data_IF_726778170614
#
_entry.id   IF_726778170614
#
_cell.length_a   1.000
_cell.length_b   1.000
_cell.length_c   1.000
_cell.angle_alpha   90.00
_cell.angle_beta   90.00
_cell.angle_gamma   90.00
#
_symmetry.space_group_name_H-M   'P 1'
#
loop_
_entity.id
_entity.type
_entity.pdbx_description
1 polymer ?
#
# COMPACT_ATOMS: atom_id res chain seq x y z
N UNK A 1 10.02 14.19 24.47
CA UNK A 1 11.33 14.47 23.55
C UNK A 1 11.59 15.54 22.85
N UNK A 2 13.40 15.48 22.61
CA UNK A 2 13.78 16.67 22.33
C UNK A 2 13.57 16.48 20.29
N UNK A 3 13.82 17.84 20.40
CA UNK A 3 14.05 17.93 18.27
C UNK A 3 15.44 17.09 17.82
N UNK A 4 15.06 16.30 17.17
CA UNK A 4 15.58 14.97 16.61
C UNK A 4 15.95 13.71 17.39
N UNK A 5 15.53 13.50 18.67
CA UNK A 5 15.55 12.03 19.37
C UNK A 5 14.49 11.53 18.89
N UNK A 6 15.31 10.01 18.60
CA UNK A 6 14.41 8.83 18.33
C UNK A 6 14.00 8.17 19.76
N UNK A 7 12.69 7.78 20.02
CA UNK A 7 12.41 6.82 20.98
C UNK A 7 11.98 5.22 19.81
N UNK A 8 12.18 4.37 20.72
CA UNK A 8 12.20 2.70 19.99
C UNK A 8 11.05 2.65 20.81
N UNK A 9 9.76 1.56 20.65
CA UNK A 9 9.17 0.81 21.38
C UNK A 9 9.34 -0.66 20.70
N UNK A 10 9.87 -1.61 21.29
CA UNK A 10 10.08 -3.14 20.35
C UNK A 10 9.35 -4.04 21.57
N UNK A 11 8.80 -5.11 21.33
CA UNK A 11 8.45 -6.64 21.74
C UNK A 11 8.26 -7.29 20.57
N UNK A 12 7.85 -8.62 21.36
CA UNK A 12 7.77 -10.08 20.54
C UNK A 12 6.43 -10.25 19.96
N UNK A 13 5.29 -9.39 20.91
CA UNK A 13 3.27 -9.70 20.05
C UNK A 13 3.63 -8.02 19.64
N UNK A 14 2.47 -8.47 18.30
CA UNK A 14 2.11 -7.98 17.89
C UNK A 14 1.64 -6.19 18.40
N UNK A 15 1.85 -5.12 17.93
CA UNK A 15 2.28 -3.97 18.58
C UNK A 15 0.88 -3.05 17.80
N UNK A 16 0.29 -3.28 16.75
CA UNK A 16 -0.83 -3.06 15.92
C UNK A 16 -1.91 -2.50 16.58
N UNK A 17 -2.66 -1.42 16.54
CA UNK A 17 -3.52 -0.57 17.32
C UNK A 17 -2.63 -0.07 18.56
N UNK A 18 -1.42 0.40 18.50
CA UNK A 18 -0.61 0.97 19.14
C UNK A 18 -1.17 2.60 19.06
N UNK A 19 -1.91 3.50 19.97
CA UNK A 19 -1.61 4.81 19.83
C UNK A 19 -0.65 5.94 20.16
N UNK A 20 -0.23 6.45 19.28
CA UNK A 20 0.96 7.28 19.07
C UNK A 20 0.73 9.05 19.45
N UNK A 21 0.49 9.48 20.17
CA UNK A 21 0.11 10.63 20.88
C UNK A 21 1.63 11.79 20.59
N UNK A 22 1.77 12.71 20.23
CA UNK A 22 2.74 13.93 20.12
C UNK A 22 1.79 15.82 20.20
N UNK A 23 2.83 16.45 20.74
CA UNK A 23 2.15 17.63 20.96
C UNK A 23 3.36 18.29 19.79
N UNK A 24 4.09 18.12 19.20
CA UNK A 24 4.65 18.57 18.19
C UNK A 24 4.97 17.38 16.80
N UNK A 25 4.85 18.24 15.98
CA UNK A 25 5.36 16.90 14.49
C UNK A 25 6.57 15.41 14.74
N UNK A 26 6.01 14.84 14.54
CA UNK A 26 6.72 13.38 14.69
C UNK A 26 6.54 12.62 13.32
N UNK A 27 7.95 11.94 12.96
CA UNK A 27 7.65 10.89 11.95
C UNK A 27 7.74 9.74 12.83
N UNK A 28 6.60 8.53 12.80
CA UNK A 28 6.69 7.38 13.08
C UNK A 28 6.72 6.43 12.16
N UNK A 29 7.62 5.38 12.43
CA UNK A 29 7.93 4.63 11.67
C UNK A 29 7.70 2.98 12.16
N UNK A 30 6.80 2.30 11.52
CA UNK A 30 6.60 0.50 11.93
C UNK A 30 7.02 0.07 11.27
N UNK A 31 7.26 -0.71 11.67
CA UNK A 31 8.31 -2.37 11.22
C UNK A 31 8.18 -3.66 11.70
N UNK A 32 9.17 -4.62 11.40
CA UNK A 32 9.23 -5.42 12.37
C UNK A 32 10.91 -6.37 11.64
N UNK A 33 11.81 -6.98 12.60
CA UNK A 33 13.17 -7.41 11.97
C UNK A 33 13.15 -8.72 11.29
N UNK A 34 12.04 -9.21 11.36
CA UNK A 34 12.43 -10.70 10.28
C UNK A 34 10.93 -10.93 10.28
N UNK A 35 10.41 -10.98 9.14
CA UNK A 35 8.66 -11.64 8.64
C UNK A 35 9.55 -12.37 7.84
N UNK A 36 8.83 -13.66 7.37
CA UNK A 36 8.48 -14.70 6.49
C UNK A 36 7.46 -14.90 5.44
N UNK A 37 7.11 -13.56 5.27
CA UNK A 37 5.78 -13.20 4.13
C UNK A 37 6.50 -14.22 2.21
N UNK A 38 6.24 -15.38 2.89
CA UNK A 38 6.21 -16.02 1.51
C UNK A 38 4.65 -17.16 1.44
N UNK A 39 4.22 -17.36 0.91
CA UNK A 39 3.25 -18.23 0.68
C UNK A 39 3.26 -19.90 2.08
N UNK A 40 1.80 -19.56 2.79
CA UNK A 40 2.12 -21.04 3.27
C UNK A 40 2.58 -22.33 3.04
N UNK A 41 3.17 -22.40 2.31
CA UNK A 41 3.21 -23.79 1.12
C UNK A 41 4.90 -23.50 1.27
N UNK A 42 5.11 -22.50 0.96
CA UNK A 42 6.87 -22.15 0.99
C UNK A 42 7.30 -22.24 1.81
N UNK A 43 8.27 -23.66 2.55
CA UNK A 43 8.04 -23.84 4.01
C UNK A 43 9.57 -22.86 4.15
N UNK A 44 10.21 -22.43 3.31
CA UNK A 44 11.46 -22.01 3.23
C UNK A 44 11.77 -20.51 3.14
N UNK A 45 11.55 -18.89 3.86
CA UNK A 45 11.93 -18.18 3.46
C UNK A 45 12.86 -17.26 3.86
N UNK A 46 13.20 -16.27 3.07
CA UNK A 46 14.30 -15.81 4.53
C UNK A 46 13.55 -14.67 5.26
N UNK A 47 14.76 -14.60 5.89
CA UNK A 47 14.13 -13.35 6.61
C UNK A 47 14.34 -11.60 6.58
N UNK A 48 13.06 -11.14 6.27
CA UNK A 48 13.39 -9.78 5.59
C UNK A 48 12.60 -9.05 6.62
N UNK A 49 13.36 -7.41 6.53
CA UNK A 49 13.00 -6.40 7.61
C UNK A 49 12.04 -5.83 6.83
N UNK A 50 10.83 -5.86 7.65
CA UNK A 50 9.85 -4.86 7.49
C UNK A 50 9.98 -3.52 7.97
N UNK A 51 10.52 -1.99 7.21
CA UNK A 51 9.81 -0.73 7.75
C UNK A 51 9.45 0.01 6.73
N UNK A 52 8.45 0.90 7.44
CA UNK A 52 7.38 1.64 6.82
C UNK A 52 6.88 3.53 7.34
N UNK A 53 7.26 4.09 7.21
CA UNK A 53 6.70 5.56 7.72
C UNK A 53 5.23 5.39 8.01
N UNK A 54 4.47 5.21 8.91
CA UNK A 54 2.78 5.80 9.22
C UNK A 54 2.18 6.82 9.08
N UNK A 55 1.07 7.09 8.08
CA UNK A 55 0.70 8.47 8.22
C UNK A 55 0.07 8.46 9.26
N UNK A 56 0.18 10.05 9.86
CA UNK A 56 -0.90 10.28 10.48
C UNK A 56 -2.48 10.37 10.97
N UNK A 57 -3.17 10.29 12.01
CA UNK A 57 -4.91 9.89 12.00
C UNK A 57 -5.21 10.67 11.20
N UNK A 58 -5.09 12.13 11.17
CA UNK A 58 -5.48 13.23 10.16
C UNK A 58 -5.59 13.44 8.82
N UNK A 59 -4.79 11.97 8.31
CA UNK A 59 -4.40 12.10 6.73
C UNK A 59 -4.83 10.77 6.14
N UNK A 60 -5.89 10.12 7.33
CA UNK A 60 -6.65 8.63 7.07
C UNK A 60 -7.44 8.95 6.30
N UNK A 61 -8.11 7.85 5.45
CA UNK A 61 -9.32 8.34 4.66
C UNK A 61 -9.72 6.95 4.77
N UNK A 62 -10.99 7.38 4.11
CA UNK A 62 -11.85 5.60 4.11
C UNK A 62 -11.98 4.81 2.93
N UNK A 63 -11.18 5.28 2.10
CA UNK A 63 -11.72 4.83 0.25
C UNK A 63 -10.03 4.51 0.24
N UNK A 64 -9.88 3.37 -0.22
CA UNK A 64 -8.48 2.94 -1.11
C UNK A 64 -8.61 1.98 -2.08
N UNK A 65 -7.30 1.94 -3.01
CA UNK A 65 -7.31 0.69 -4.36
C UNK A 65 -5.51 -0.03 -3.70
N UNK A 66 -5.95 -1.05 -3.60
CA UNK A 66 -4.76 -1.89 -3.65
C UNK A 66 -3.76 -1.72 -4.37
N UNK A 67 -3.29 -1.83 -5.50
CA UNK A 67 -2.61 -2.10 -6.03
C UNK A 67 -1.98 -3.36 -6.05
N UNK A 68 -2.27 -4.28 -7.25
CA UNK A 68 -1.41 -5.73 -7.37
C UNK A 68 0.52 -5.60 -7.48
N UNK A 69 1.42 -5.49 -7.20
CA UNK A 69 2.47 -4.93 -7.38
C UNK A 69 2.93 -6.33 -8.11
N UNK A 70 3.11 -6.25 -9.19
CA UNK A 70 3.51 -7.57 -10.69
C UNK A 70 4.65 -8.48 -10.24
N UNK A 71 5.13 -9.76 -10.31
CA UNK A 71 5.79 -10.66 -10.64
C UNK A 71 5.89 -10.93 -9.11
N UNK A 72 5.06 -10.53 -8.14
CA UNK A 72 5.02 -10.83 -6.72
C UNK A 72 4.03 -12.34 -6.48
N UNK A 73 4.03 -13.40 -5.47
CA UNK A 73 2.97 -14.14 -5.42
C UNK A 73 1.82 -13.64 -4.98
N UNK A 74 1.89 -13.17 -4.02
CA UNK A 74 0.08 -12.00 -3.33
C UNK A 74 0.88 -10.55 -2.66
N UNK A 75 -0.07 -10.40 -2.05
CA UNK A 75 0.36 -9.49 -0.71
C UNK A 75 -0.76 -9.81 0.23
N UNK A 76 -0.35 -9.10 1.34
CA UNK A 76 -1.46 -9.08 2.68
C UNK A 76 -1.60 -7.78 2.69
N UNK A 77 -2.89 -7.49 2.91
CA UNK A 77 -3.07 -5.81 3.26
C UNK A 77 -3.57 -5.82 4.81
N UNK A 78 -3.14 -5.17 5.70
CA UNK A 78 -3.96 -5.26 6.66
C UNK A 78 -4.81 -3.38 6.48
N UNK A 79 -6.35 -3.92 7.50
CA UNK A 79 -6.59 -2.85 7.35
C UNK A 79 -7.02 -2.33 8.61
N UNK A 80 -6.31 -1.50 9.38
CA UNK A 80 -6.59 -1.03 10.49
C UNK A 80 -7.36 0.36 11.00
N UNK A 81 -8.31 -0.17 12.19
CA UNK A 81 -9.20 1.10 12.37
C UNK A 81 -8.93 1.50 13.50
N UNK A 82 -9.56 3.13 13.29
CA UNK A 82 -8.77 4.06 14.28
C UNK A 82 -10.02 4.28 15.54
N UNK A 83 -11.57 4.22 15.14
CA UNK A 83 -12.81 3.99 15.49
C UNK A 83 -13.55 2.91 14.82
N UNK A 84 -14.66 2.16 15.41
CA UNK A 84 -15.60 1.47 15.27
C UNK A 84 -15.76 1.50 14.23
N UNK A 85 -15.76 0.70 12.98
CA UNK A 85 -15.69 0.85 11.83
C UNK A 85 -16.73 -0.46 10.76
N UNK A 86 -17.12 -0.17 9.75
CA UNK A 86 -17.67 -1.44 8.62
C UNK A 86 -16.82 -1.56 7.02
N UNK A 87 -16.18 -1.92 7.30
CA UNK A 87 -15.30 -2.06 6.37
C UNK A 87 -15.46 -3.53 5.37
N UNK A 88 -15.61 -2.83 3.97
CA UNK A 88 -15.81 -3.70 2.73
C UNK A 88 -14.93 -3.83 1.77
N UNK A 89 -14.43 -4.88 1.15
CA UNK A 89 -13.27 -4.87 0.60
C UNK A 89 -13.87 -5.70 -1.20
N UNK A 90 -13.62 -5.33 -2.17
CA UNK A 90 -14.30 -5.46 -3.64
C UNK A 90 -12.85 -5.93 -4.43
N UNK A 91 -13.24 -7.66 -4.58
CA UNK A 91 -11.81 -8.21 -5.58
C UNK A 91 -12.49 -8.94 -6.39
N UNK A 92 -12.00 -8.18 -7.72
CA UNK A 92 -12.80 -8.51 -8.56
C UNK A 92 -14.20 -8.63 -8.40
N UNK A 93 -15.08 -9.46 -8.70
CA UNK A 93 -16.75 -9.36 -8.80
C UNK A 93 -17.20 -9.88 -7.41
N UNK A 94 -16.50 -10.40 -6.69
CA UNK A 94 -16.25 -10.48 -4.81
C UNK A 94 -16.34 -9.63 -4.05
N UNK A 95 -17.32 -9.39 -3.17
CA UNK A 95 -17.38 -8.85 -1.47
C UNK A 95 -17.34 -9.31 -0.41
N UNK A 96 -16.22 -8.91 0.04
CA UNK A 96 -16.48 -9.57 1.85
C UNK A 96 -16.19 -8.25 2.53
N UNK A 97 -17.16 -8.07 3.53
CA UNK A 97 -17.46 -7.54 4.40
C UNK A 97 -16.89 -7.91 6.22
N UNK A 98 -16.55 -7.21 6.99
CA UNK A 98 -16.25 -7.00 7.81
C UNK A 98 -16.35 -5.94 9.15
N UNK A 99 -17.19 -5.94 10.27
CA UNK A 99 -17.11 -5.08 11.18
C UNK A 99 -15.85 -4.76 12.31
N UNK A 100 -15.11 -4.15 12.61
CA UNK A 100 -13.99 -4.28 13.07
C UNK A 100 -14.12 -2.84 14.87
N UNK A 101 -13.70 -3.32 15.52
CA UNK A 101 -13.82 -2.72 16.83
C UNK A 101 -12.46 -1.32 16.99
N UNK A 102 -12.60 -0.35 17.51
CA UNK A 102 -11.73 0.52 17.45
C UNK A 102 -10.38 -0.22 17.91
N UNK A 103 -9.36 0.23 17.17
CA UNK A 103 -8.15 -0.51 17.10
C UNK A 103 -7.79 -1.77 16.79
N UNK A 104 -8.84 -2.24 16.22
CA UNK A 104 -8.99 -3.79 15.48
C UNK A 104 -8.28 -3.73 14.50
N UNK A 105 -7.71 -4.89 13.55
CA UNK A 105 -7.16 -5.06 12.47
C UNK A 105 -7.51 -6.40 11.93
N UNK A 106 -7.74 -6.17 10.00
CA UNK A 106 -8.46 -7.07 9.30
C UNK A 106 -7.48 -7.19 8.30
N UNK A 107 -6.48 -8.49 8.42
CA UNK A 107 -5.36 -9.25 7.74
C UNK A 107 -6.42 -9.73 6.76
N UNK A 108 -6.19 -9.54 5.47
CA UNK A 108 -6.76 -10.03 3.92
C UNK A 108 -5.33 -10.43 2.78
N UNK A 109 -5.56 -11.83 2.15
CA UNK A 109 -4.65 -12.22 1.23
C UNK A 109 -5.37 -12.57 0.21
N UNK A 110 -4.43 -11.94 -0.79
CA UNK A 110 -4.90 -11.98 -2.26
C UNK A 110 -3.94 -11.46 -3.22
N UNK A 111 -4.42 -11.86 -4.45
CA UNK A 111 -3.23 -11.95 -5.25
C UNK A 111 -3.32 -11.04 -6.70
N UNK A 112 -4.40 -9.83 -6.72
CA UNK A 112 -4.85 -8.90 -7.76
C UNK A 112 -4.95 -7.77 -6.92
N UNK A 113 -5.67 -6.79 -7.82
CA UNK A 113 -6.16 -5.06 -7.00
C UNK A 113 -7.15 -5.34 -5.93
N UNK A 114 -7.44 -4.20 -5.56
CA UNK A 114 -8.79 -4.34 -4.58
C UNK A 114 -9.28 -2.58 -4.35
N UNK A 115 -10.42 -2.72 -3.93
CA UNK A 115 -11.02 -1.29 -3.75
C UNK A 115 -11.43 -1.89 -1.99
N UNK A 116 -10.97 -1.04 -1.26
CA UNK A 116 -11.51 -0.91 0.28
C UNK A 116 -12.38 0.13 0.36
N UNK A 117 -13.66 0.08 0.97
CA UNK A 117 -14.30 1.46 1.49
C UNK A 117 -14.62 0.85 3.18
N UNK A 118 -14.11 1.76 3.65
CA UNK A 118 -14.67 2.06 5.65
C UNK A 118 -15.97 2.74 5.93
N UNK A 119 -16.37 2.67 6.35
CA UNK A 119 -17.23 3.61 7.46
C UNK A 119 -17.02 4.63 8.14
N UNK A 120 -15.74 4.43 8.60
CA UNK A 120 -15.07 5.81 9.38
C UNK A 120 -13.27 5.80 8.64
N UNK A 121 -12.56 6.32 9.23
CA UNK A 121 -11.14 5.99 8.76
C UNK A 121 -10.30 5.00 9.45
N UNK A 122 -9.49 4.85 8.34
CA UNK A 122 -8.83 2.97 8.77
C UNK A 122 -7.07 3.79 7.68
N UNK A 123 -6.55 3.26 8.65
CA UNK A 123 -4.97 2.89 7.87
C UNK A 123 -4.93 1.77 6.86
N UNK A 124 -4.06 1.48 5.61
CA UNK A 124 -3.93 0.14 5.11
C UNK A 124 -2.85 0.63 4.69
N UNK A 125 -2.33 -1.12 5.10
CA UNK A 125 -0.56 -1.18 4.80
C UNK A 125 -0.37 -2.49 3.74
N UNK A 126 0.13 -2.21 2.84
CA UNK A 126 0.62 -3.23 1.91
C UNK A 126 1.51 -4.25 2.23
N UNK A 127 1.42 -5.50 2.22
CA UNK A 127 2.51 -6.06 2.56
C UNK A 127 2.82 -7.32 1.48
N UNK A 128 3.22 -6.72 0.47
CA UNK A 128 3.87 -7.71 -0.86
C UNK A 128 4.82 -8.82 -0.76
N UNK A 129 3.98 -9.95 -0.74
CA UNK A 129 4.64 -11.55 -0.66
C UNK A 129 5.75 -11.13 -1.64
N UNK A 130 6.80 -12.46 -1.45
CA UNK A 130 7.83 -12.78 -2.32
C UNK A 130 7.86 -12.71 -3.70
N UNK A 131 8.74 -12.03 -4.92
CA UNK A 131 8.74 -12.63 -5.85
C UNK A 131 8.87 -13.94 -6.07
N UNK A 132 7.91 -14.27 -7.59
CA UNK A 132 7.38 -15.74 -7.81
C UNK A 132 8.75 -16.05 -8.18
N UNK A 133 9.15 -17.22 -7.66
CA UNK A 133 10.21 -17.97 -8.06
C UNK A 133 11.37 -17.86 -6.82
N UNK A 134 11.63 -16.29 -6.24
CA UNK A 134 11.98 -16.42 -4.85
C UNK A 134 12.09 -16.77 -3.80
N UNK A 135 12.88 -16.20 -2.57
CA UNK A 135 12.77 -16.82 -1.29
C UNK A 135 12.32 -15.28 -0.24
N UNK A 136 12.35 -14.67 -1.11
CA UNK A 136 12.84 -12.85 -0.45
C UNK A 136 12.29 -11.95 -0.83
N UNK A 137 12.36 -10.72 -0.62
CA UNK A 137 11.93 -9.45 -1.38
C UNK A 137 10.71 -8.44 -0.78
N UNK A 138 10.16 -9.02 0.18
CA UNK A 138 9.06 -8.61 0.84
C UNK A 138 9.60 -7.56 1.67
N UNK A 139 8.55 -6.59 1.57
CA UNK A 139 8.26 -5.63 2.02
C UNK A 139 7.15 -4.98 2.80
N UNK A 140 6.69 -3.58 3.19
CA UNK A 140 5.86 -2.75 3.94
C UNK A 140 5.55 -1.67 2.94
N UNK A 141 4.57 -1.35 2.81
CA UNK A 141 4.06 -0.02 2.06
C UNK A 141 2.60 0.77 2.61
N UNK A 142 2.54 1.71 3.10
CA UNK A 142 1.95 2.37 3.33
C UNK A 142 0.48 2.62 2.22
N UNK A 143 -0.51 2.04 2.04
CA UNK A 143 -1.54 2.74 0.89
C UNK A 143 -2.15 3.60 1.16
N UNK A 144 -2.11 4.81 0.17
CA UNK A 144 -2.61 6.28 0.25
C UNK A 144 -4.20 6.18 0.20
N UNK A 145 -4.93 7.13 0.52
CA UNK A 145 -6.59 6.68 0.51
C UNK A 145 -6.58 7.80 -1.15
N UNK A 146 -7.66 7.45 -1.94
CA UNK A 146 -7.76 8.00 -3.08
C UNK A 146 -8.11 9.43 -2.84
N UNK A 147 -8.68 10.08 -1.62
CA UNK A 147 -8.62 11.37 -1.75
C UNK A 147 -7.19 12.50 -1.54
N UNK A 148 -6.10 11.37 -1.23
CA UNK A 148 -4.36 11.94 -1.58
C UNK A 148 -3.79 11.85 -2.61
N UNK A 149 -4.72 11.16 -3.50
CA UNK A 149 -4.15 11.05 -5.27
C UNK A 149 -3.73 12.51 -5.91
N UNK A 150 -2.81 12.75 -6.24
CA UNK A 150 -1.96 13.92 -6.91
C UNK A 150 -2.26 13.73 -8.40
N UNK A 151 -1.99 15.11 -8.94
CA UNK A 151 -2.15 14.77 -10.41
C UNK A 151 -1.08 14.59 -11.03
N UNK A 152 -0.04 15.20 -10.47
CA UNK A 152 1.45 14.99 -10.27
C UNK A 152 2.61 14.54 -9.36
N UNK A 153 3.57 13.56 -9.95
CA UNK A 153 4.62 13.26 -9.18
C UNK A 153 6.01 12.96 -9.50
N UNK A 154 6.94 13.59 -8.94
CA UNK A 154 8.04 13.44 -8.92
C UNK A 154 8.86 12.27 -7.97
N UNK A 155 9.82 11.89 -8.65
CA UNK A 155 10.52 10.69 -8.05
C UNK A 155 11.98 10.30 -8.35
N UNK A 156 12.70 9.51 -7.88
CA UNK A 156 13.98 9.25 -8.14
C UNK A 156 13.99 7.67 -8.13
N UNK A 157 14.54 7.46 -9.19
CA UNK A 157 14.50 5.60 -9.40
C UNK A 157 15.64 5.27 -9.22
N UNK A 158 16.58 4.49 -8.64
CA UNK A 158 17.90 4.04 -7.81
C UNK A 158 18.32 3.45 -8.89
N UNK A 159 19.65 3.29 -9.41
CA UNK A 159 20.26 2.75 -10.35
C UNK A 159 20.87 0.93 -9.98
N UNK A 160 19.96 0.61 -9.29
CA UNK A 160 20.94 -0.69 -9.20
C UNK A 160 19.85 -1.84 -9.27
N UNK A 161 18.62 -1.74 -9.68
CA UNK A 161 17.61 -2.55 -10.19
C UNK A 161 16.68 -2.18 -10.87
N UNK A 162 15.91 -3.69 -11.67
CA UNK A 162 15.35 -3.46 -12.30
C UNK A 162 14.09 -2.71 -11.81
N UNK A 163 13.67 -1.61 -12.22
CA UNK A 163 12.74 -0.94 -11.33
C UNK A 163 11.34 -0.69 -12.33
N UNK A 164 10.33 -1.00 -11.78
CA UNK A 164 8.92 -0.85 -12.32
C UNK A 164 7.86 0.29 -11.13
N UNK A 165 7.40 0.77 -11.60
CA UNK A 165 6.21 1.68 -10.87
C UNK A 165 4.62 0.75 -10.86
N UNK A 166 3.82 0.49 -10.21
CA UNK A 166 1.99 0.70 -10.46
C UNK A 166 1.64 1.77 -10.06
N UNK A 167 0.83 2.22 -10.77
CA UNK A 167 0.07 3.61 -11.05
C UNK A 167 -1.40 3.71 -10.93
N UNK A 168 -2.19 3.95 -10.21
CA UNK A 168 -3.60 4.06 -9.94
C UNK A 168 -3.86 5.26 -10.31
N UNK A 169 -5.07 5.80 -11.48
CA UNK A 169 -5.49 6.57 -11.83
C UNK A 169 -6.81 6.68 -12.05
N UNK A 170 -8.26 8.12 -11.36
CA UNK A 170 -9.24 7.84 -12.43
C UNK A 170 -9.33 7.12 -13.34
N UNK A 171 -10.53 6.63 -13.76
CA UNK A 171 -10.33 5.86 -15.15
C UNK A 171 -10.46 6.78 -16.30
N UNK A 172 -11.51 7.91 -16.18
CA UNK A 172 -11.59 9.03 -17.33
C UNK A 172 -9.91 9.48 -17.43
N UNK A 173 -9.56 9.89 -16.47
CA UNK A 173 -8.05 10.65 -17.01
C UNK A 173 -6.77 9.49 -17.39
N UNK A 174 -7.12 8.13 -17.58
CA UNK A 174 -6.21 7.39 -18.12
C UNK A 174 -5.40 8.07 -19.42
N UNK A 175 -6.01 8.61 -20.56
CA UNK A 175 -5.79 8.93 -21.70
C UNK A 175 -5.23 9.93 -21.30
N UNK A 176 -4.87 10.51 -20.60
CA UNK A 176 -4.04 11.89 -20.56
C UNK A 176 -2.54 11.36 -19.80
N UNK A 177 -2.58 10.11 -19.48
CA UNK A 177 -1.32 9.87 -18.89
C UNK A 177 -0.15 10.07 -19.72
N UNK A 178 0.91 11.19 -18.87
CA UNK A 178 1.81 11.20 -19.31
C UNK A 178 3.32 10.74 -18.54
N UNK A 179 4.13 10.45 -19.09
CA UNK A 179 5.45 9.60 -18.56
C UNK A 179 6.89 10.94 -18.91
N UNK A 180 7.07 11.52 -18.03
CA UNK A 180 8.70 11.88 -18.20
C UNK A 180 8.15 13.28 -19.45
N UNK A 181 6.87 13.70 -19.51
CA UNK A 181 6.25 15.01 -20.13
C UNK A 181 5.82 14.40 -21.60
N UNK A 182 5.63 12.80 -21.84
CA UNK A 182 5.59 11.71 -23.39
C UNK A 182 4.40 11.18 -22.95
N UNK A 183 3.62 11.10 -23.98
CA UNK A 183 2.21 10.20 -24.08
C UNK A 183 3.41 8.71 -23.89
N UNK A 184 2.57 7.80 -23.13
CA UNK A 184 2.84 6.50 -22.87
C UNK A 184 1.76 5.36 -23.27
N UNK A 185 2.01 4.61 -23.96
CA UNK A 185 1.34 3.47 -24.67
C UNK A 185 0.90 2.52 -23.49
N UNK A 186 -0.15 2.62 -22.87
CA UNK A 186 -0.30 1.95 -21.60
C UNK A 186 -0.93 0.52 -22.34
N UNK A 187 0.34 -0.45 -22.15
CA UNK A 187 -0.14 -2.04 -22.73
C UNK A 187 -0.97 -3.30 -22.21
N UNK A 188 -1.21 -2.77 -20.47
CA UNK A 188 -2.09 -4.05 -19.97
C UNK A 188 -2.79 -2.88 -18.53
N UNK A 189 -3.93 -3.07 -18.32
CA UNK A 189 -4.72 -2.27 -17.58
C UNK A 189 -5.83 -3.05 -16.75
N UNK A 190 -5.70 -2.95 -15.62
CA UNK A 190 -7.05 -3.54 -14.76
C UNK A 190 -7.82 -2.20 -14.11
N UNK A 191 -9.00 -2.65 -14.61
CA UNK A 191 -10.43 -1.55 -14.29
C UNK A 191 -10.79 -2.55 -13.09
N UNK A 192 -11.21 -1.49 -12.20
CA UNK A 192 -12.12 -1.01 -10.81
C UNK A 192 -12.65 -0.53 -10.80
N UNK A 193 -14.10 -0.82 -9.96
CA UNK A 193 -15.05 0.45 -9.85
C UNK A 193 -15.96 -0.20 -8.76
N UNK A 194 -16.51 0.76 -7.94
CA UNK A 194 -17.42 0.04 -7.26
C UNK A 194 -17.93 1.74 -6.99
N UNK A 195 -19.49 1.33 -6.86
CA UNK A 195 -20.61 2.69 -7.38
C UNK A 195 -19.94 3.56 -8.30
N UNK A 196 -19.53 4.87 -8.06
CA UNK A 196 -19.30 6.01 -9.34
C UNK A 196 -17.89 6.36 -9.05
N UNK A 197 -17.47 5.26 -8.14
CA UNK A 197 -16.22 5.43 -8.56
C UNK A 197 -15.04 4.32 -9.21
N UNK A 198 -14.14 4.50 -10.27
CA UNK A 198 -14.41 3.84 -11.22
C UNK A 198 -12.47 4.05 -11.69
N UNK A 199 -11.57 3.43 -11.04
CA UNK A 199 -10.14 3.34 -11.31
C UNK A 199 -9.72 2.03 -12.28
N UNK A 200 -8.43 2.89 -12.98
CA UNK A 200 -7.45 1.89 -13.94
C UNK A 200 -6.14 2.02 -12.99
N UNK A 201 -5.77 0.65 -12.73
CA UNK A 201 -4.64 0.38 -12.51
C UNK A 201 -3.77 -0.19 -13.75
N UNK A 202 -2.41 0.17 -13.68
CA UNK A 202 -1.26 -0.55 -14.78
C UNK A 202 0.27 -0.46 -14.49
N UNK A 203 0.84 -1.24 -14.84
CA UNK A 203 2.45 -0.74 -14.07
C UNK A 203 2.93 -0.90 -15.58
N UNK A 204 4.16 -0.65 -15.23
CA UNK A 204 5.55 -0.11 -16.24
C UNK A 204 6.81 -0.06 -15.87
N UNK A 205 7.62 -1.00 -17.00
CA UNK A 205 9.35 -0.49 -16.24
C UNK A 205 9.66 1.01 -16.43
N UNK A 206 10.40 1.26 -15.35
CA UNK A 206 10.98 2.54 -15.02
C UNK A 206 12.45 2.32 -15.55
N UNK A 207 12.92 3.59 -15.93
CA UNK A 207 14.56 3.86 -15.94
C UNK A 207 14.75 4.48 -14.59
N UNK A 208 16.32 3.96 -14.28
CA UNK A 208 17.27 4.81 -13.23
C UNK A 208 16.93 6.32 -13.62
N UNK A 209 16.98 7.16 -12.42
CA UNK A 209 17.48 8.40 -12.76
C UNK A 209 15.87 9.40 -11.86
N UNK A 210 16.07 10.79 -12.47
CA UNK A 210 14.78 11.52 -12.06
C UNK A 210 13.91 10.92 -12.98
N UNK A 211 12.43 11.42 -12.61
CA UNK A 211 11.58 10.94 -13.30
C UNK A 211 10.04 11.34 -12.57
N UNK A 212 9.34 11.65 -13.43
CA UNK A 212 7.89 11.70 -13.32
C UNK A 212 6.68 11.64 -13.91
N UNK A 213 5.84 11.64 -13.27
CA UNK A 213 4.23 10.69 -14.19
C UNK A 213 3.50 12.28 -13.83
N UNK A 214 2.95 12.04 -14.71
CA UNK A 214 1.18 12.99 -14.59
C UNK A 214 -0.13 12.57 -15.54
N UNK A 215 -1.73 12.91 -14.46
CA UNK A 215 -2.56 12.38 -15.01
C UNK A 215 -3.63 13.64 -15.26
#
# INVERSE_FOLDING_TARGET
MNKYSTFQLSHRSDLSGTLVTATKPVIVVSGNRCNYAVPHYIRIGSCQPLIESVLPTDQLDNLFITPYISNRFSHTVRIQAINSTNVNIKIGNRKTSKALNARDYWDMHYSTTSIIFASDDVLVMSYPHALNGSKGDTFMMTIPGVNQYLHEYDFVVPTAFDSSISITVQSDDIDGFLLDGNSYNIQSVFNISEGINHFSTFSLPISSGMSSYRT
#
